data_IF_683768329478
#
_entry.id   IF_683768329478
#
_cell.length_a   1.000
_cell.length_b   1.000
_cell.length_c   1.000
_cell.angle_alpha   90.00
_cell.angle_beta   90.00
_cell.angle_gamma   90.00
#
_symmetry.space_group_name_H-M   'P 1'
#
loop_
_entity.id
_entity.type
_entity.pdbx_description
1 polymer ?
#
# COMPACT_ATOMS: atom_id res chain seq x y z
N UNK A 1 53.90 -3.74 -5.13
CA UNK A 1 52.60 -2.63 -4.46
C UNK A 1 51.55 -2.93 -5.61
N UNK A 2 51.86 -3.31 -6.84
CA UNK A 2 50.61 -3.23 -7.79
C UNK A 2 49.90 -4.22 -7.73
N UNK A 3 50.00 -5.33 -6.94
CA UNK A 3 49.02 -6.12 -6.62
C UNK A 3 48.19 -5.71 -5.40
N UNK A 4 49.12 -5.64 -4.32
CA UNK A 4 47.46 -4.59 -3.28
C UNK A 4 47.25 -3.40 -3.79
N UNK A 5 47.48 -2.72 -4.81
CA UNK A 5 46.39 -1.46 -4.61
C UNK A 5 45.21 -1.87 -6.11
N UNK A 6 45.59 -3.39 -6.40
CA UNK A 6 44.41 -4.00 -7.75
C UNK A 6 43.68 -4.63 -6.80
N UNK A 7 44.11 -5.49 -5.37
CA UNK A 7 43.04 -5.75 -4.20
C UNK A 7 42.14 -4.91 -3.68
N UNK A 8 43.01 -3.26 -3.32
CA UNK A 8 42.44 -2.45 -2.66
C UNK A 8 41.32 -1.56 -3.72
N UNK A 9 41.49 -1.56 -4.97
CA UNK A 9 40.75 -1.25 -6.09
C UNK A 9 39.07 -2.09 -6.19
N UNK A 10 39.55 -3.18 -6.30
CA UNK A 10 38.34 -4.34 -6.32
C UNK A 10 37.45 -4.48 -4.87
N UNK A 11 37.94 -3.80 -4.02
CA UNK A 11 37.53 -3.83 -2.87
C UNK A 11 36.82 -2.66 -2.62
N UNK A 12 37.46 -1.08 -2.62
CA UNK A 12 36.56 -0.10 -3.50
C UNK A 12 35.40 -0.45 -3.86
N UNK A 13 35.46 -0.73 -5.12
CA UNK A 13 34.35 -0.89 -5.82
C UNK A 13 33.34 -1.52 -5.30
N UNK A 14 33.62 -2.93 -4.48
CA UNK A 14 32.74 -3.38 -3.64
C UNK A 14 32.17 -2.95 -2.40
N UNK A 15 32.45 -2.02 -1.52
CA UNK A 15 32.19 -0.85 -0.75
C UNK A 15 31.25 -0.08 -1.28
N UNK A 16 31.63 0.17 -2.47
CA UNK A 16 30.82 1.59 -3.38
C UNK A 16 29.34 0.73 -3.72
N UNK A 17 29.56 -0.51 -4.37
CA UNK A 17 28.14 -1.07 -4.85
C UNK A 17 27.60 -0.97 -3.07
N UNK A 18 28.06 -1.63 -2.00
CA UNK A 18 27.28 -2.47 -0.86
C UNK A 18 26.83 -0.66 -0.35
N UNK A 19 27.41 0.38 -0.46
CA UNK A 19 26.98 1.62 -0.17
C UNK A 19 26.05 1.94 -0.65
N UNK A 20 25.61 2.44 -2.16
CA UNK A 20 24.57 2.72 -2.64
C UNK A 20 23.36 1.52 -2.59
N UNK A 21 23.80 0.04 -2.17
CA UNK A 21 23.03 -0.61 -1.94
C UNK A 21 22.08 -0.26 -0.88
N UNK A 22 22.81 -0.10 -0.02
CA UNK A 22 22.18 0.30 1.33
C UNK A 22 21.71 1.77 1.68
N UNK A 23 22.02 2.61 0.55
CA UNK A 23 21.47 3.56 0.73
C UNK A 23 20.18 3.62 -0.18
N UNK A 24 20.00 2.74 -0.91
CA UNK A 24 19.14 2.68 -2.17
C UNK A 24 18.15 1.70 -1.12
N UNK A 25 17.87 0.93 -0.43
CA UNK A 25 17.48 -0.06 1.12
C UNK A 25 16.59 1.04 1.58
N UNK A 26 17.87 1.76 1.95
CA UNK A 26 17.27 2.92 3.31
C UNK A 26 16.18 3.52 2.52
N UNK A 27 16.67 4.11 1.43
CA UNK A 27 14.86 5.12 0.92
C UNK A 27 13.60 4.58 0.59
N UNK A 28 13.88 3.35 0.22
CA UNK A 28 12.96 2.49 -0.04
C UNK A 28 12.22 1.79 1.04
N UNK A 29 12.85 1.68 2.56
CA UNK A 29 12.51 1.36 3.63
C UNK A 29 11.81 2.86 4.14
N UNK A 30 12.43 3.98 4.15
CA UNK A 30 12.14 5.40 4.60
C UNK A 30 10.15 5.29 3.78
N UNK A 31 10.20 5.65 2.68
CA UNK A 31 9.19 5.66 1.77
C UNK A 31 8.48 4.60 1.99
N UNK A 32 8.27 3.29 2.02
CA UNK A 32 7.57 2.74 2.30
C UNK A 32 6.94 2.52 3.83
N UNK A 33 7.84 3.37 4.60
CA UNK A 33 7.48 3.17 6.28
C UNK A 33 6.23 4.48 6.07
N UNK A 34 6.76 5.42 5.81
CA UNK A 34 6.11 6.71 5.29
C UNK A 34 4.59 6.67 5.37
N UNK A 35 4.25 5.67 3.74
CA UNK A 35 3.49 5.49 3.19
C UNK A 35 2.60 4.63 3.79
N UNK A 36 3.22 3.50 4.48
CA UNK A 36 2.48 2.18 5.61
C UNK A 36 1.90 3.31 6.82
N UNK A 37 2.89 4.47 7.86
CA UNK A 37 2.34 5.10 8.78
C UNK A 37 0.86 6.56 8.03
N UNK A 38 1.06 7.04 7.08
CA UNK A 38 0.38 7.77 6.30
C UNK A 38 -1.05 6.78 6.47
N UNK A 39 -0.51 5.58 5.53
CA UNK A 39 -2.21 4.88 5.31
C UNK A 39 -3.06 4.39 6.45
N UNK A 40 -2.00 4.09 7.74
CA UNK A 40 -2.59 3.54 9.10
C UNK A 40 -3.84 4.58 9.48
N UNK A 41 -2.53 6.09 9.39
CA UNK A 41 -3.88 6.96 10.06
C UNK A 41 -4.96 7.76 9.22
N UNK A 42 -4.85 7.25 7.73
CA UNK A 42 -6.08 7.56 7.15
C UNK A 42 -6.71 6.50 7.29
N UNK A 43 -6.56 4.98 7.49
CA UNK A 43 -7.81 4.29 7.46
C UNK A 43 -8.59 4.37 8.93
N UNK A 44 -8.17 5.22 10.02
CA UNK A 44 -8.81 5.27 11.37
C UNK A 44 -10.03 5.31 11.39
N UNK A 45 -10.63 6.86 10.19
CA UNK A 45 -12.20 6.75 10.28
C UNK A 45 -12.81 5.81 9.59
N UNK A 46 -12.01 5.08 8.56
CA UNK A 46 -13.14 4.22 7.58
C UNK A 46 -13.17 2.82 8.55
N UNK A 47 -12.39 2.98 9.31
CA UNK A 47 -12.35 1.64 10.75
C UNK A 47 -13.35 2.12 11.64
N UNK A 48 -14.14 3.02 11.86
CA UNK A 48 -15.06 3.13 12.57
C UNK A 48 -16.38 3.21 11.81
N UNK A 49 -15.96 2.87 10.69
CA UNK A 49 -17.82 3.24 9.86
C UNK A 49 -18.16 1.49 9.24
N UNK A 50 -16.89 0.99 8.83
CA UNK A 50 -16.41 -0.67 8.40
C UNK A 50 -16.22 -1.37 9.29
N UNK A 51 -17.14 -2.21 10.32
CA UNK A 51 -17.15 -2.80 11.50
C UNK A 51 -16.57 -4.15 10.71
N UNK A 52 -16.78 -5.01 9.83
CA UNK A 52 -16.57 -6.12 9.08
C UNK A 52 -14.86 -6.41 8.74
N UNK A 53 -14.83 -5.14 7.98
CA UNK A 53 -13.34 -4.71 7.78
C UNK A 53 -12.52 -4.51 8.93
N UNK A 54 -12.87 -3.85 10.14
CA UNK A 54 -12.06 -3.84 10.74
C UNK A 54 -11.98 -4.97 11.67
N UNK A 55 -12.87 -5.95 11.84
CA UNK A 55 -12.88 -7.40 12.66
C UNK A 55 -11.84 -7.99 11.93
N UNK A 56 -11.60 -8.20 10.77
CA UNK A 56 -10.69 -9.02 9.76
C UNK A 56 -9.15 -8.20 9.86
N UNK A 57 -9.05 -7.06 9.84
CA UNK A 57 -7.69 -6.27 10.18
C UNK A 57 -7.29 -6.08 12.03
N UNK A 58 -8.15 -6.56 12.47
CA UNK A 58 -7.39 -6.38 14.04
C UNK A 58 -7.19 -8.22 13.68
N UNK A 59 -8.03 -8.86 13.39
CA UNK A 59 -7.27 -10.38 13.04
C UNK A 59 -6.07 -10.52 12.20
N UNK A 60 -5.81 -9.67 11.36
CA UNK A 60 -4.74 -9.57 10.43
C UNK A 60 -3.45 -9.05 10.97
N UNK A 61 -3.45 -8.34 11.86
CA UNK A 61 -2.96 -7.59 12.56
C UNK A 61 -2.24 -8.81 13.90
N UNK A 62 -2.83 -9.44 14.38
CA UNK A 62 -2.29 -10.52 15.32
C UNK A 62 -3.28 -10.48 16.62
N UNK A 63 -4.87 -9.49 16.37
CA UNK A 63 -5.80 -10.12 17.56
C UNK A 63 -6.43 -11.01 18.01
N UNK A 64 -7.47 -10.99 18.57
CA UNK A 64 -8.64 -11.54 18.28
C UNK A 64 -9.44 -10.74 17.73
N UNK A 65 -10.67 -11.74 16.70
CA UNK A 65 -11.56 -10.74 15.82
C UNK A 65 -12.85 -10.22 17.02
N UNK A 66 -12.45 -9.45 17.52
CA UNK A 66 -13.74 -8.37 18.53
C UNK A 66 -14.30 -7.43 18.30
N UNK A 67 -15.03 -7.02 18.67
CA UNK A 67 -16.14 -5.50 17.62
C UNK A 67 -15.58 -3.98 18.72
N UNK A 68 -15.29 -4.58 19.95
CA UNK A 68 -15.32 -3.39 20.79
C UNK A 68 -13.71 -2.78 20.95
N UNK A 69 -12.89 -3.32 19.97
CA UNK A 69 -11.83 -2.76 20.22
C UNK A 69 -11.75 -1.53 19.50
N UNK A 70 -11.13 -0.25 19.72
CA UNK A 70 -11.14 0.43 19.22
C UNK A 70 -10.30 0.76 18.03
N UNK A 71 -10.86 1.79 16.81
CA UNK A 71 -9.83 1.88 15.85
C UNK A 71 -8.65 1.82 15.75
N UNK A 72 -8.27 3.48 16.51
CA UNK A 72 -6.90 3.51 16.50
C UNK A 72 -6.09 2.12 17.02
N UNK A 73 -6.30 1.76 17.92
CA UNK A 73 -5.85 0.28 18.44
C UNK A 73 -5.23 -0.38 17.42
N UNK A 74 -6.01 -0.73 16.16
CA UNK A 74 -5.80 -1.80 15.16
C UNK A 74 -5.00 -0.60 14.01
N UNK A 75 -4.50 0.78 14.27
CA UNK A 75 -3.81 1.56 13.42
C UNK A 75 -2.45 1.85 14.14
N UNK A 76 -2.44 1.16 14.98
CA UNK A 76 -0.82 1.89 15.93
C UNK A 76 -0.14 0.06 16.15
N UNK A 77 -0.73 -1.30 15.60
CA UNK A 77 -0.24 -2.14 15.37
C UNK A 77 0.74 -2.33 14.62
N UNK A 78 1.77 -3.02 15.20
CA UNK A 78 3.04 -3.19 14.12
C UNK A 78 2.76 -3.90 13.18
N UNK A 79 1.78 -5.18 13.25
CA UNK A 79 1.50 -6.10 12.14
C UNK A 79 0.37 -5.10 11.32
N UNK A 80 -0.11 -4.44 11.41
CA UNK A 80 -1.09 -3.39 10.77
C UNK A 80 -0.09 -2.60 9.95
N UNK A 81 0.85 -1.71 10.71
CA UNK A 81 1.44 -0.90 9.92
C UNK A 81 2.69 -1.82 8.85
N UNK A 82 2.96 -2.84 9.18
CA UNK A 82 3.49 -3.80 7.82
C UNK A 82 3.10 -3.86 7.20
N UNK A 83 1.08 -4.56 7.37
CA UNK A 83 0.17 -4.45 6.39
C UNK A 83 0.03 -3.34 5.14
N UNK A 84 -0.05 -2.05 5.87
CA UNK A 84 -0.33 -0.77 5.25
C UNK A 84 0.97 -0.72 4.58
N UNK A 85 2.46 -0.72 4.62
CA UNK A 85 3.46 -0.66 4.50
C UNK A 85 3.74 -1.54 2.90
N UNK A 86 3.67 -2.78 3.33
CA UNK A 86 2.90 -3.80 2.26
C UNK A 86 1.81 -3.35 1.00
N UNK A 87 0.69 -2.97 1.22
CA UNK A 87 -0.03 -2.39 0.82
C UNK A 87 0.07 -1.09 -0.20
N UNK A 88 1.25 -0.18 0.72
CA UNK A 88 1.75 0.85 -0.43
C UNK A 88 2.85 0.65 -1.30
N UNK A 89 3.39 -0.47 -1.06
CA UNK A 89 4.49 -0.87 -1.98
C UNK A 89 3.69 -1.44 -2.63
N UNK A 90 2.75 -2.67 -2.76
CA UNK A 90 2.16 -3.23 -3.93
C UNK A 90 1.57 -2.25 -5.33
N UNK A 91 0.67 -1.48 -4.07
CA UNK A 91 -0.14 -0.14 -4.70
C UNK A 91 1.18 0.56 -5.93
N UNK A 92 2.16 1.01 -5.39
CA UNK A 92 3.70 1.84 -5.86
C UNK A 92 3.45 0.84 -7.42
N UNK A 93 4.08 -0.40 -7.08
CA UNK A 93 4.57 -1.29 -8.01
C UNK A 93 3.59 -1.48 -8.85
N UNK A 94 2.58 -1.40 -8.60
CA UNK A 94 1.29 -1.81 -9.79
C UNK A 94 1.11 -0.31 -10.44
N UNK A 95 1.14 0.83 -9.99
CA UNK A 95 0.91 2.49 -10.36
C UNK A 95 2.39 2.13 -11.60
N UNK A 96 3.56 1.72 -11.33
CA UNK A 96 4.39 1.74 -12.06
C UNK A 96 4.17 0.85 -13.50
N UNK A 97 4.15 -0.31 -12.80
CA UNK A 97 3.67 -1.25 -13.81
C UNK A 97 2.54 -0.78 -15.35
N UNK A 98 1.38 -0.16 -14.64
CA UNK A 98 0.58 0.66 -15.41
C UNK A 98 0.69 1.11 -16.09
N UNK A 99 2.00 2.76 -15.96
CA UNK A 99 1.92 4.32 -15.66
C UNK A 99 2.72 3.84 -16.43
N UNK A 100 4.43 3.28 -16.95
CA UNK A 100 5.51 2.98 -17.82
C UNK A 100 4.66 2.77 -19.42
N UNK A 101 3.73 1.81 -19.32
CA UNK A 101 3.41 1.56 -20.84
C UNK A 101 2.51 2.30 -21.15
N UNK A 102 1.57 2.97 -20.57
CA UNK A 102 0.60 4.27 -20.40
C UNK A 102 1.06 5.76 -21.13
N UNK A 103 2.60 5.66 -20.51
CA UNK A 103 3.45 6.79 -20.90
C UNK A 103 3.76 6.88 -22.10
N UNK A 104 4.69 5.57 -22.28
CA UNK A 104 5.18 5.50 -23.25
C UNK A 104 4.49 5.21 -24.62
N UNK A 105 3.34 4.44 -24.85
CA UNK A 105 2.08 4.38 -25.64
C UNK A 105 2.03 5.57 -26.30
N UNK A 106 1.99 7.05 -25.32
CA UNK A 106 1.76 8.22 -25.76
C UNK A 106 0.15 8.26 -26.02
N UNK A 107 -0.90 7.00 -24.94
CA UNK A 107 -1.69 7.11 -25.26
C UNK A 107 -2.64 8.90 -24.06
N UNK A 108 -1.72 8.93 -23.50
CA UNK A 108 -2.03 10.28 -22.51
C UNK A 108 -1.63 11.18 -23.72
N UNK A 109 -1.95 11.46 -24.48
CA UNK A 109 -1.88 13.09 -25.41
C UNK A 109 -1.95 14.60 -24.60
N UNK A 110 -1.25 15.26 -23.88
CA UNK A 110 -1.20 16.29 -23.20
C UNK A 110 -2.48 17.01 -23.20
N UNK A 111 -3.37 16.90 -24.01
CA UNK A 111 -4.80 17.29 -24.13
C UNK A 111 -5.82 16.24 -23.07
N UNK A 112 -5.70 14.81 -22.83
CA UNK A 112 -6.39 14.67 -22.01
C UNK A 112 -5.77 14.01 -20.77
N UNK A 113 -6.00 14.80 -19.67
CA UNK A 113 -5.70 15.67 -18.37
C UNK A 113 -5.19 14.07 -17.52
N UNK A 114 -4.37 14.49 -16.44
CA UNK A 114 -4.31 13.30 -15.43
C UNK A 114 -5.19 12.46 -14.84
N UNK A 115 -6.43 12.19 -15.99
CA UNK A 115 -7.53 11.20 -15.55
C UNK A 115 -7.43 9.96 -15.85
N UNK A 116 -6.77 9.42 -16.67
CA UNK A 116 -6.27 8.01 -16.56
C UNK A 116 -5.25 7.62 -15.76
N UNK A 117 -4.80 8.51 -15.04
CA UNK A 117 -3.50 8.07 -14.21
C UNK A 117 -4.54 8.29 -12.63
N UNK A 118 -5.07 9.55 -12.55
CA UNK A 118 -5.86 9.64 -11.36
C UNK A 118 -7.53 8.41 -11.06
N UNK A 119 -7.30 7.37 -12.20
CA UNK A 119 -8.87 6.76 -11.50
C UNK A 119 -8.47 5.62 -12.81
N UNK A 120 -7.83 5.87 -13.69
CA UNK A 120 -7.59 4.14 -14.30
C UNK A 120 -6.77 3.28 -13.26
N UNK A 121 -5.93 3.86 -13.07
CA UNK A 121 -4.55 2.84 -11.69
C UNK A 121 -5.30 2.39 -10.71
N UNK A 122 -6.00 2.97 -9.65
CA UNK A 122 -6.79 3.80 -8.58
C UNK A 122 -7.75 2.34 -8.38
N UNK A 123 -9.02 2.30 -9.68
CA UNK A 123 -9.63 1.59 -9.97
C UNK A 123 -9.26 0.37 -10.70
N UNK A 124 -8.14 0.29 -11.52
CA UNK A 124 -7.84 -1.57 -11.82
C UNK A 124 -7.03 -2.13 -10.21
N UNK A 125 -6.30 -1.39 -9.37
CA UNK A 125 -6.08 -1.82 -8.33
C UNK A 125 -6.95 -2.31 -7.24
N UNK A 126 -8.20 -1.23 -7.30
CA UNK A 126 -9.31 -1.79 -6.40
C UNK A 126 -10.10 -3.16 -6.88
N UNK A 127 -10.30 -2.86 -7.99
CA UNK A 127 -10.92 -4.39 -8.90
C UNK A 127 -10.09 -5.36 -8.32
N UNK A 128 -9.12 -5.64 -8.27
CA UNK A 128 -7.82 -6.82 -7.87
C UNK A 128 -7.65 -7.23 -6.63
N UNK A 129 -7.34 -6.07 -5.63
CA UNK A 129 -7.21 -6.19 -4.55
C UNK A 129 -8.57 -6.49 -3.69
N UNK A 130 -10.22 -6.32 -4.41
CA UNK A 130 -11.28 -6.61 -2.84
C UNK A 130 -11.78 -7.88 -3.21
N UNK A 131 -11.84 -9.02 -4.55
CA UNK A 131 -11.65 -10.08 -4.32
C UNK A 131 -10.95 -11.05 -3.60
N UNK A 132 -9.52 -10.04 -3.82
CA UNK A 132 -8.41 -11.14 -3.09
C UNK A 132 -8.90 -10.73 -1.22
N UNK A 133 -8.76 -9.50 -0.64
CA UNK A 133 -8.94 -8.83 0.58
C UNK A 133 -10.38 -9.81 0.78
N UNK A 134 -11.91 -10.07 0.01
CA UNK A 134 -12.79 -10.54 0.65
C UNK A 134 -12.71 -12.04 0.72
N UNK A 135 -11.72 -12.41 0.00
CA UNK A 135 -11.76 -14.12 -0.36
C UNK A 135 -11.05 -14.53 0.75
N UNK A 136 -10.06 -13.84 1.23
CA UNK A 136 -9.05 -14.36 2.31
C UNK A 136 -9.88 -14.05 3.42
N UNK A 137 -10.80 -12.96 3.59
CA UNK A 137 -11.42 -12.16 4.53
C UNK A 137 -12.39 -13.86 4.91
N UNK A 138 -13.31 -13.94 3.98
CA UNK A 138 -14.40 -15.25 3.70
C UNK A 138 -13.79 -16.69 4.83
N UNK A 139 -12.40 -17.22 4.45
CA UNK A 139 -11.71 -18.30 4.63
C UNK A 139 -10.94 -18.15 6.40
N UNK A 140 -11.29 -16.52 6.96
CA UNK A 140 -10.92 -16.84 8.36
C UNK A 140 -11.97 -16.94 9.22
N UNK A 141 -11.33 -16.85 10.59
CA UNK A 141 -12.18 -16.79 12.23
C UNK A 141 -12.36 -15.39 11.88
N UNK A 142 -12.65 -14.42 11.24
CA UNK A 142 -13.69 -12.89 11.30
C UNK A 142 -14.64 -13.09 10.64
N UNK A 143 -14.63 -14.20 9.80
CA UNK A 143 -16.45 -14.35 9.11
C UNK A 143 -16.95 -15.27 10.34
N UNK A 144 -18.52 -14.47 10.01
CA UNK A 144 -19.17 -14.79 11.08
C UNK A 144 -20.58 -15.66 10.75
N UNK A 145 -21.15 -16.29 11.47
CA UNK A 145 -22.73 -16.70 11.03
C UNK A 145 -23.50 -15.41 10.81
N UNK A 146 -23.62 -14.37 11.45
CA UNK A 146 -24.46 -12.86 11.14
C UNK A 146 -23.75 -12.31 10.29
N UNK A 147 -22.54 -12.32 9.63
CA UNK A 147 -21.78 -11.75 8.93
C UNK A 147 -22.10 -11.90 7.41
N UNK A 148 -23.14 -10.70 6.68
CA UNK A 148 -23.53 -10.93 5.64
C UNK A 148 -22.53 -11.01 4.43
N UNK A 149 -22.85 -11.62 3.40
CA UNK A 149 -21.05 -11.32 2.35
C UNK A 149 -21.62 -10.55 1.91
N UNK A 150 -22.74 -9.24 1.54
CA UNK A 150 -22.46 -8.60 -0.15
C UNK A 150 -22.19 -7.45 0.86
N UNK A 151 -22.55 -7.22 1.99
CA UNK A 151 -21.97 -6.10 3.33
C UNK A 151 -20.50 -5.96 3.24
N UNK A 152 -20.05 -6.79 3.36
CA UNK A 152 -18.58 -7.50 3.60
C UNK A 152 -18.19 -6.76 2.44
N UNK A 153 -18.62 -7.12 1.31
CA UNK A 153 -17.67 -6.83 -0.27
C UNK A 153 -17.97 -5.74 -0.38
N UNK A 154 -19.26 -4.86 -0.15
CA UNK A 154 -19.26 -3.64 -0.27
C UNK A 154 -18.47 -2.52 0.46
N UNK A 155 -18.37 -2.93 2.00
CA UNK A 155 -17.10 -2.61 2.89
C UNK A 155 -15.70 -2.67 2.28
N UNK A 156 -15.45 -3.93 1.62
CA UNK A 156 -14.07 -3.51 1.46
C UNK A 156 -13.71 -2.97 -0.08
N UNK A 157 -14.92 -2.65 -0.84
CA UNK A 157 -15.34 -1.91 -1.95
C UNK A 157 -14.54 -0.31 -1.36
N UNK A 158 -15.51 0.25 -0.69
CA UNK A 158 -15.65 1.04 0.46
C UNK A 158 -14.10 1.95 0.66
N UNK A 159 -13.25 0.79 1.28
CA UNK A 159 -12.66 1.04 2.11
C UNK A 159 -11.32 1.00 1.14
N UNK A 160 -10.92 0.28 0.16
CA UNK A 160 -10.28 0.04 -0.62
C UNK A 160 -9.90 1.45 -1.57
N UNK A 161 -11.27 1.73 -1.85
CA UNK A 161 -11.51 2.80 -2.94
C UNK A 161 -10.85 4.33 -2.16
N UNK A 162 -11.78 4.06 -0.97
CA UNK A 162 -11.12 5.53 -0.26
C UNK A 162 -9.47 5.91 0.05
N UNK A 163 -9.33 4.75 0.56
CA UNK A 163 -7.79 4.71 0.68
C UNK A 163 -7.09 4.80 -0.10
N UNK A 164 -7.14 3.94 -1.05
CA UNK A 164 -6.46 4.44 -2.57
C UNK A 164 -6.56 5.59 -3.01
N UNK A 165 -7.88 6.22 -3.34
CA UNK A 165 -8.26 7.60 -3.77
C UNK A 165 -7.40 8.71 -2.99
N UNK A 166 -7.87 8.32 -1.26
CA UNK A 166 -6.49 9.60 -0.56
C UNK A 166 -5.17 9.70 -1.22
N UNK A 167 -4.26 8.16 -0.90
CA UNK A 167 -3.02 7.99 -0.86
C UNK A 167 -2.75 8.36 -2.49
N UNK A 168 -3.86 8.62 -3.49
CA UNK A 168 -3.56 9.56 -4.80
C UNK A 168 -3.66 10.70 -5.11
N UNK A 169 -4.44 11.31 -4.22
CA UNK A 169 -4.91 12.60 -3.87
C UNK A 169 -3.62 13.69 -3.59
N UNK A 170 -3.26 13.19 -2.84
CA UNK A 170 -2.04 13.30 -1.50
C UNK A 170 -0.69 14.64 -2.53
N UNK A 171 -0.49 13.70 -3.49
CA UNK A 171 0.81 14.15 -4.48
C UNK A 171 0.49 14.95 -5.08
N UNK A 172 -0.95 15.16 -5.81
CA UNK A 172 -1.78 15.97 -6.76
C UNK A 172 -1.86 17.35 -6.33
N UNK A 173 -2.45 17.21 -4.92
CA UNK A 173 -2.59 18.92 -4.43
C UNK A 173 -1.11 19.57 -3.99
N UNK A 174 -0.30 18.62 -3.74
CA UNK A 174 1.22 19.26 -3.41
C UNK A 174 1.96 20.05 -4.10
N UNK A 175 1.86 19.42 -5.78
CA UNK A 175 2.76 19.71 -6.62
C UNK A 175 1.72 21.18 -7.56
N UNK A 176 0.48 21.50 -7.30
CA UNK A 176 -0.43 22.62 -7.72
C UNK A 176 -0.54 23.50 -6.77
N UNK A 177 0.46 23.50 -5.66
CA UNK A 177 0.20 24.57 -4.74
C UNK A 177 2.09 25.21 -4.59
#
# INVERSE_FOLDING_TARGET
>A
MQLLEGIASILAIFLYILLLAVLSFGILFGIAAVMGVAGSVLSIPLLYVLPDVRRFLLLASGGAPDDQTPPWRVAVRPRYLLLSMLFGVSYGVVFLVLFIPFRELRLVHASVGPVPLLLGIPLSFVTLAVPLAFGIQRTSSAWTETTDSRSVLVQWIVFLTVVVTLGTAVPVVVTQL
#
